data_IF_984237000293
#
_entry.id   IF_984237000293
#
_cell.length_a   1.000
_cell.length_b   1.000
_cell.length_c   1.000
_cell.angle_alpha   90.00
_cell.angle_beta   90.00
_cell.angle_gamma   90.00
#
_symmetry.space_group_name_H-M   'P 1'
#
loop_
_entity.id
_entity.type
_entity.pdbx_description
1 polymer ?
#
# COMPACT_ATOMS: atom_id res chain seq x y z
N UNK A 1 -39.46 -13.13 13.78
CA UNK A 1 -38.62 -13.99 13.01
C UNK A 1 -38.76 -12.23 11.98
N UNK A 2 -37.80 -11.63 12.20
CA UNK A 2 -37.21 -10.78 11.29
C UNK A 2 -36.03 -10.64 9.87
N UNK A 3 -36.97 -10.96 9.07
CA UNK A 3 -36.40 -10.80 7.53
C UNK A 3 -35.02 -9.73 7.43
N UNK A 4 -34.22 -10.40 7.83
CA UNK A 4 -32.79 -9.31 6.99
C UNK A 4 -32.43 -9.40 5.29
N UNK A 5 -33.08 -8.38 4.96
CA UNK A 5 -33.17 -8.01 3.89
C UNK A 5 -31.70 -7.87 2.89
N UNK A 6 -31.20 -8.90 2.43
CA UNK A 6 -29.78 -9.08 1.82
C UNK A 6 -29.82 -7.74 0.73
N UNK A 7 -29.03 -6.56 1.29
CA UNK A 7 -28.85 -5.34 0.66
C UNK A 7 -27.52 -5.22 -0.02
N UNK A 8 -26.82 -6.86 -0.41
CA UNK A 8 -25.88 -6.63 -1.49
C UNK A 8 -25.54 -6.16 -2.80
N UNK A 9 -26.03 -4.93 -2.90
CA UNK A 9 -25.90 -4.47 -4.05
C UNK A 9 -25.16 -3.40 -4.13
N UNK A 10 -25.08 -2.19 -3.41
CA UNK A 10 -24.67 -0.78 -3.60
C UNK A 10 -23.63 -0.33 -2.41
N UNK A 11 -22.56 -0.74 -2.30
CA UNK A 11 -21.86 -0.26 -1.45
C UNK A 11 -20.99 0.92 -1.56
N UNK A 12 -21.59 1.64 -3.30
CA UNK A 12 -20.64 2.68 -3.26
C UNK A 12 -21.43 3.23 -4.54
N UNK A 13 -22.35 4.47 -3.73
CA UNK A 13 -22.52 5.41 -4.34
C UNK A 13 -21.76 6.56 -5.28
N UNK A 14 -22.80 7.38 -6.44
CA UNK A 14 -22.14 8.43 -7.14
C UNK A 14 -22.05 9.74 -6.17
N UNK A 15 -22.89 9.50 -5.58
CA UNK A 15 -22.85 10.58 -3.87
C UNK A 15 -21.97 9.61 -3.19
N UNK A 16 -21.43 9.98 -1.91
CA UNK A 16 -21.47 9.29 -0.33
C UNK A 16 -22.71 8.67 -0.05
N UNK A 17 -22.62 7.77 0.91
CA UNK A 17 -24.14 7.36 1.29
C UNK A 17 -23.73 8.73 2.38
N UNK A 18 -25.44 9.72 2.63
CA UNK A 18 -25.24 10.09 3.86
C UNK A 18 -24.45 9.99 5.55
N UNK A 19 -23.57 10.96 5.82
CA UNK A 19 -22.69 10.24 6.55
C UNK A 19 -23.69 9.80 8.10
N UNK A 20 -22.90 8.36 8.51
CA UNK A 20 -23.59 7.95 9.24
C UNK A 20 -23.63 8.99 11.02
N UNK A 21 -24.86 8.93 11.96
CA UNK A 21 -24.61 10.18 12.92
C UNK A 21 -23.35 9.66 13.58
N UNK A 22 -22.41 10.01 13.66
CA UNK A 22 -20.91 9.87 14.63
C UNK A 22 -19.75 10.39 14.07
N UNK A 23 -18.57 10.37 14.56
CA UNK A 23 -17.62 11.23 13.89
C UNK A 23 -16.69 9.93 12.76
N UNK A 24 -16.70 11.29 11.92
CA UNK A 24 -16.54 9.76 10.70
C UNK A 24 -14.69 10.53 10.25
N UNK A 25 -13.57 9.76 10.04
CA UNK A 25 -12.42 10.06 10.06
C UNK A 25 -11.91 10.06 8.37
N UNK A 26 -11.25 10.91 7.83
CA UNK A 26 -11.06 11.48 6.30
C UNK A 26 -9.51 10.68 6.09
N UNK A 27 -9.49 10.44 4.99
CA UNK A 27 -8.13 9.70 4.75
C UNK A 27 -7.62 10.51 3.23
N UNK A 28 -6.59 11.03 2.77
CA UNK A 28 -6.36 11.35 1.86
C UNK A 28 -5.67 10.72 0.74
N UNK A 29 -5.89 9.89 0.13
CA UNK A 29 -4.56 9.00 -0.80
C UNK A 29 -3.79 9.41 -2.06
N UNK A 30 -3.02 9.01 -2.46
CA UNK A 30 -2.21 9.32 -3.59
C UNK A 30 -0.91 8.22 -4.15
N UNK A 31 -1.07 7.77 -5.35
CA UNK A 31 -0.31 7.15 -6.14
C UNK A 31 0.60 7.28 -7.05
N UNK A 32 1.81 7.43 -6.73
CA UNK A 32 2.89 8.58 -8.07
C UNK A 32 3.83 7.37 -8.59
N UNK A 33 4.09 7.31 -9.76
CA UNK A 33 5.52 6.89 -10.62
C UNK A 33 5.65 7.14 -11.44
N UNK A 34 7.19 7.15 -11.55
CA UNK A 34 8.24 7.77 -12.51
C UNK A 34 7.88 6.91 -13.72
N UNK A 35 7.19 6.92 -14.71
CA UNK A 35 6.99 5.95 -16.03
C UNK A 35 6.10 4.85 -15.39
N UNK A 36 5.62 4.58 -16.76
CA UNK A 36 4.32 3.74 -16.11
C UNK A 36 4.45 2.24 -17.36
N UNK A 37 5.25 1.44 -16.37
CA UNK A 37 5.45 1.07 -15.01
C UNK A 37 6.87 1.88 -14.96
N UNK A 38 7.15 2.52 -14.09
CA UNK A 38 8.26 2.71 -13.28
C UNK A 38 8.32 2.84 -11.38
N UNK A 39 9.42 3.77 -11.21
CA UNK A 39 9.48 3.74 -10.04
C UNK A 39 8.17 4.17 -9.50
N UNK A 40 7.86 3.96 -7.81
CA UNK A 40 6.43 4.24 -7.61
C UNK A 40 6.18 3.86 -6.28
N UNK A 41 5.90 4.73 -5.71
CA UNK A 41 4.60 5.62 -4.00
C UNK A 41 3.64 5.12 -4.02
N UNK A 42 3.57 5.03 -3.02
CA UNK A 42 2.07 5.50 -2.61
C UNK A 42 2.06 6.54 -1.47
N UNK A 43 0.64 7.07 -0.73
CA UNK A 43 0.66 8.08 0.15
C UNK A 43 -0.52 8.11 1.09
N UNK A 44 -0.67 8.52 2.44
CA UNK A 44 -1.62 8.29 2.95
C UNK A 44 -1.70 9.57 3.76
N UNK A 45 -2.80 10.22 4.15
CA UNK A 45 -2.79 11.76 5.00
C UNK A 45 -4.30 11.27 5.37
N UNK A 46 -3.89 10.52 6.73
CA UNK A 46 -5.13 10.29 7.86
C UNK A 46 -5.27 11.34 8.52
N UNK A 47 -6.61 12.36 8.84
CA UNK A 47 -7.27 12.58 9.61
C UNK A 47 -8.78 12.39 10.48
N UNK A 48 -8.63 13.18 11.63
CA UNK A 48 -9.52 12.97 12.71
C UNK A 48 -10.86 13.76 11.94
N UNK A 49 -11.60 13.55 12.81
CA UNK A 49 -13.19 14.17 12.48
C UNK A 49 -13.16 15.84 12.57
N UNK A 50 -12.44 16.24 13.22
CA UNK A 50 -11.93 17.37 13.62
C UNK A 50 -11.14 18.08 12.69
N UNK A 51 -10.88 17.46 11.51
CA UNK A 51 -9.91 17.49 10.48
C UNK A 51 -8.72 17.58 11.41
N UNK A 52 -7.86 17.15 12.33
CA UNK A 52 -6.77 17.24 12.51
C UNK A 52 -5.89 16.18 12.03
N UNK A 53 -4.69 16.61 11.74
CA UNK A 53 -3.71 15.30 11.19
C UNK A 53 -3.28 14.40 12.09
N UNK A 54 -3.92 12.99 11.88
CA UNK A 54 -3.56 11.51 12.92
C UNK A 54 -2.15 11.29 12.21
N UNK A 55 -1.61 11.02 11.19
CA UNK A 55 -0.75 10.71 10.52
C UNK A 55 -0.50 10.86 8.98
N UNK A 56 0.96 10.91 8.76
CA UNK A 56 0.91 11.08 7.61
C UNK A 56 2.10 10.51 7.21
N UNK A 57 2.01 9.44 5.84
CA UNK A 57 2.84 8.44 5.64
C UNK A 57 3.03 8.17 3.83
N UNK A 58 4.11 7.61 3.37
CA UNK A 58 4.20 7.46 1.98
C UNK A 58 5.62 6.59 2.02
N UNK A 59 5.38 5.32 1.43
CA UNK A 59 6.01 3.94 0.84
C UNK A 59 6.68 3.88 -0.37
N UNK A 60 7.88 3.91 -0.29
CA UNK A 60 7.99 3.28 -2.35
C UNK A 60 7.65 1.67 -2.16
N UNK A 61 7.25 1.55 -3.52
CA UNK A 61 7.03 0.07 -3.81
C UNK A 61 7.61 -0.47 -5.19
N UNK A 62 8.84 -0.10 -5.23
CA UNK A 62 9.22 -0.54 -6.51
C UNK A 62 9.17 -0.02 -7.86
N UNK A 63 9.09 -0.89 -8.65
CA UNK A 63 8.92 -1.02 -10.05
C UNK A 63 7.47 -1.12 -10.27
N UNK A 64 6.33 0.15 -10.14
CA UNK A 64 5.00 -0.58 -10.47
C UNK A 64 4.22 0.55 -11.58
N UNK A 65 2.95 0.61 -12.04
CA UNK A 65 2.23 1.19 -12.80
C UNK A 65 1.56 2.05 -11.50
N UNK A 66 1.03 3.49 -12.42
CA UNK A 66 0.42 4.66 -11.01
C UNK A 66 -0.98 4.31 -10.63
N UNK A 67 -1.73 3.56 -11.47
CA UNK A 67 -2.93 2.36 -11.15
C UNK A 67 -2.46 1.90 -9.65
N UNK A 68 -1.77 0.99 -9.64
CA UNK A 68 -0.98 -0.14 -9.06
C UNK A 68 -0.81 0.86 -7.51
N UNK A 69 0.37 1.80 -7.57
CA UNK A 69 0.21 2.58 -6.44
C UNK A 69 -0.97 3.68 -5.80
N UNK A 70 -1.93 3.58 -6.59
CA UNK A 70 -2.95 4.10 -6.18
C UNK A 70 -3.73 2.94 -5.57
N UNK A 71 -4.05 2.15 -5.80
CA UNK A 71 -4.92 0.72 -5.13
C UNK A 71 -3.93 0.17 -3.76
N UNK A 72 -2.92 0.72 -4.15
CA UNK A 72 -1.64 0.50 -2.39
C UNK A 72 -2.05 1.22 -1.84
N UNK A 73 -2.02 2.82 -2.18
CA UNK A 73 -2.31 3.98 -1.34
C UNK A 73 -3.64 3.57 -0.69
N UNK A 74 -5.06 3.39 -1.02
CA UNK A 74 -6.40 2.58 -0.51
C UNK A 74 -6.19 1.70 0.32
N UNK A 75 -5.54 0.95 -0.01
CA UNK A 75 -5.08 -0.31 0.97
C UNK A 75 -4.20 -0.11 2.17
N UNK A 76 -3.68 0.99 1.85
CA UNK A 76 -2.62 1.54 3.38
C UNK A 76 -3.75 2.06 3.98
N UNK A 77 -4.75 3.33 3.71
CA UNK A 77 -5.87 3.94 4.11
C UNK A 77 -6.42 3.12 5.31
N UNK A 78 -6.93 1.96 4.63
CA UNK A 78 -7.90 1.23 4.77
C UNK A 78 -7.11 0.07 6.10
N UNK A 79 -6.09 -0.51 6.19
CA UNK A 79 -5.32 -0.94 6.87
C UNK A 79 -4.52 -0.37 8.19
N UNK A 80 -4.37 1.00 8.00
CA UNK A 80 -4.17 2.09 8.98
C UNK A 80 -5.49 2.51 9.54
N UNK A 81 -6.73 2.55 9.25
CA UNK A 81 -7.70 3.02 10.06
C UNK A 81 -8.10 1.30 10.52
N UNK A 82 -7.98 0.27 10.04
CA UNK A 82 -8.06 -1.36 11.15
C UNK A 82 -7.40 -1.15 12.35
N UNK A 83 -6.14 -0.76 12.10
CA UNK A 83 -4.54 -0.70 12.82
C UNK A 83 -5.54 -0.04 14.26
N UNK A 84 -6.08 1.16 13.97
CA UNK A 84 -6.22 1.98 14.56
C UNK A 84 -7.74 2.15 15.06
N UNK A 85 -8.95 0.45 15.24
CA UNK A 85 -9.85 0.87 15.64
C UNK A 85 -11.29 1.99 14.90
N UNK A 86 -10.87 2.68 13.84
CA UNK A 86 -11.63 3.15 13.13
C UNK A 86 -12.65 2.49 12.46
N UNK A 87 -13.82 2.83 12.05
CA UNK A 87 -14.88 1.74 12.05
C UNK A 87 -15.79 2.93 10.93
N UNK A 88 -15.64 4.37 11.05
CA UNK A 88 -16.14 4.99 9.82
C UNK A 88 -14.29 5.98 9.10
N UNK A 89 -14.80 5.60 7.82
CA UNK A 89 -13.73 6.52 7.01
C UNK A 89 -14.43 6.69 5.88
N UNK A 90 -14.21 8.05 5.26
CA UNK A 90 -14.27 8.30 4.59
C UNK A 90 -12.93 8.62 3.56
N UNK A 91 -12.51 8.22 2.26
CA UNK A 91 -11.42 8.17 1.46
C UNK A 91 -11.32 9.38 0.33
N UNK A 92 -10.51 10.23 0.09
CA UNK A 92 -10.54 10.88 -0.96
C UNK A 92 -9.32 11.07 -1.88
N UNK A 93 -9.47 10.70 -3.23
CA UNK A 93 -8.34 10.77 -4.27
C UNK A 93 -8.88 11.21 -5.33
N UNK A 94 -7.36 11.82 -5.93
CA UNK A 94 -7.80 12.78 -7.59
C UNK A 94 -7.91 11.39 -8.94
N UNK A 95 -7.62 10.09 -8.41
CA UNK A 95 -7.74 8.97 -9.14
C UNK A 95 -9.20 8.81 -9.76
N UNK A 96 -9.66 9.05 -10.69
CA UNK A 96 -10.97 8.91 -11.22
C UNK A 96 -11.16 7.63 -11.51
N UNK A 97 -9.98 6.81 -11.98
CA UNK A 97 -10.64 5.31 -12.40
C UNK A 97 -10.30 4.78 -11.21
N UNK A 98 -9.62 5.10 -9.98
CA UNK A 98 -9.66 3.90 -9.00
C UNK A 98 -11.08 4.26 -8.05
N UNK A 99 -11.83 5.39 -8.09
CA UNK A 99 -12.93 5.79 -7.63
C UNK A 99 -14.06 5.05 -8.30
N UNK A 100 -14.14 5.12 -10.08
CA UNK A 100 -15.00 4.40 -10.63
C UNK A 100 -14.61 2.75 -10.46
N UNK A 101 -13.48 2.42 -10.18
CA UNK A 101 -14.05 0.92 -10.27
C UNK A 101 -14.21 0.31 -8.90
N UNK A 102 -14.13 0.84 -7.67
CA UNK A 102 -14.32 0.61 -6.75
C UNK A 102 -15.72 1.09 -6.29
N UNK A 103 -16.63 1.80 -6.87
CA UNK A 103 -18.15 2.58 -7.13
C UNK A 103 -18.42 1.20 -8.07
N UNK A 104 -17.83 0.46 -8.98
CA UNK A 104 -17.97 -0.75 -9.82
C UNK A 104 -19.03 0.20 -11.25
N UNK A 105 -19.09 1.07 -11.27
CA UNK A 105 -19.29 2.05 -12.49
C UNK A 105 -17.83 1.52 -13.42
N UNK A 106 -16.72 0.88 -13.41
CA UNK A 106 -15.36 0.58 -14.27
C UNK A 106 -14.81 -0.87 -13.87
N UNK A 107 -15.05 -1.58 -15.35
CA UNK A 107 -14.40 -3.24 -15.08
C UNK A 107 -12.98 -2.83 -14.48
N UNK A 108 -12.74 -3.73 -13.83
CA UNK A 108 -11.28 -4.21 -13.73
C UNK A 108 -10.84 -4.93 -14.34
N UNK A 109 -9.85 -4.31 -15.61
CA UNK A 109 -9.28 -5.92 -16.73
C UNK A 109 -8.22 -6.46 -16.60
N UNK A 110 -7.44 -4.83 -15.64
CA UNK A 110 -6.18 -5.49 -15.54
C UNK A 110 -5.47 -6.83 -14.70
N UNK A 111 -4.88 -7.80 -14.79
CA UNK A 111 -4.48 -8.61 -13.87
C UNK A 111 -4.10 -8.37 -12.75
N UNK A 112 -3.10 -6.95 -12.78
CA UNK A 112 -2.73 -6.57 -11.73
C UNK A 112 -3.09 -6.40 -10.53
N UNK A 113 -4.38 -5.01 -11.28
CA UNK A 113 -5.02 -4.67 -10.03
C UNK A 113 -6.69 -5.60 -9.55
N UNK A 114 -6.75 -6.38 -10.26
CA UNK A 114 -7.83 -7.70 -9.94
C UNK A 114 -7.49 -7.95 -8.24
N UNK A 115 -6.70 -7.90 -7.77
CA UNK A 115 -6.14 -8.93 -6.31
C UNK A 115 -6.00 -7.42 -5.61
N UNK A 116 -5.36 -6.35 -5.59
CA UNK A 116 -6.07 -5.26 -5.36
C UNK A 116 -6.67 -4.73 -4.87
N UNK A 117 -7.84 -4.35 -6.19
CA UNK A 117 -9.40 -3.64 -6.12
C UNK A 117 -10.43 -5.23 -4.93
N UNK A 118 -10.18 -7.04 -5.00
CA UNK A 118 -10.81 -7.58 -4.15
C UNK A 118 -10.06 -7.56 -2.44
N UNK A 119 -8.86 -6.98 -2.33
CA UNK A 119 -8.47 -7.06 -1.23
C UNK A 119 -8.92 -5.35 -0.61
N UNK A 120 -9.11 -4.32 -0.91
CA UNK A 120 -9.43 -3.33 -0.97
C UNK A 120 -11.15 -3.52 -0.75
N UNK A 121 -11.69 -4.01 -1.41
CA UNK A 121 -13.28 -4.58 -1.17
C UNK A 121 -13.72 -4.93 -0.26
N UNK A 122 -12.67 -5.91 0.37
CA UNK A 122 -12.73 -7.11 1.54
C UNK A 122 -12.58 -5.82 2.90
N UNK A 123 -11.60 -5.06 2.80
CA UNK A 123 -11.21 -4.46 4.02
C UNK A 123 -12.41 -3.03 4.44
N UNK A 124 -12.48 -2.79 2.73
CA UNK A 124 -14.23 -1.53 2.99
C UNK A 124 -15.74 -2.13 3.58
N UNK A 125 -15.37 -3.24 3.29
CA UNK A 125 -16.64 -4.26 3.78
C UNK A 125 -16.75 -4.47 5.48
N UNK A 126 -15.41 -4.06 6.24
CA UNK A 126 -15.32 -4.30 7.70
C UNK A 126 -15.76 -3.20 8.06
N UNK A 127 -15.96 -2.23 7.73
CA UNK A 127 -16.19 -0.48 7.88
C UNK A 127 -17.47 -0.17 8.62
N UNK A 128 -18.19 0.18 9.70
CA UNK A 128 -19.68 0.64 9.38
C UNK A 128 -20.25 1.44 8.70
N UNK A 129 -19.04 2.36 8.07
CA UNK A 129 -19.44 2.85 7.20
C UNK A 129 -17.56 3.53 6.29
N UNK A 130 -17.90 3.63 4.94
CA UNK A 130 -16.97 3.27 3.97
C UNK A 130 -17.46 4.67 2.32
N UNK A 131 -16.82 5.45 2.69
CA UNK A 131 -17.37 5.84 1.44
C UNK A 131 -16.10 6.13 0.13
N UNK A 132 -15.92 6.30 -0.94
CA UNK A 132 -14.67 6.53 -1.48
C UNK A 132 -15.05 8.18 -2.68
N UNK A 133 -14.50 8.83 -2.23
CA UNK A 133 -15.00 10.18 -3.26
C UNK A 133 -13.35 10.52 -4.13
N UNK A 134 -13.89 10.96 -5.68
CA UNK A 134 -12.71 11.46 -6.12
C UNK A 134 -13.07 12.96 -5.76
N UNK A 135 -11.84 13.84 -5.87
CA UNK A 135 -11.66 15.07 -5.58
C UNK A 135 -11.05 16.09 -6.34
N UNK A 136 -10.61 16.92 -6.78
CA UNK A 136 -9.99 17.86 -7.91
C UNK A 136 -8.51 17.24 -7.04
N UNK A 137 -7.23 17.54 -8.36
CA UNK A 137 -5.69 17.30 -7.68
C UNK A 137 -5.09 18.33 -7.05
N UNK A 138 -6.13 19.52 -6.53
CA UNK A 138 -5.80 20.45 -5.96
C UNK A 138 -5.79 20.79 -4.89
N UNK A 139 -6.70 19.68 -4.61
CA UNK A 139 -7.45 19.55 -2.93
C UNK A 139 -6.71 18.09 -2.83
N UNK A 140 -5.78 17.28 -3.07
CA UNK A 140 -5.06 16.14 -2.74
C UNK A 140 -3.43 16.47 -2.58
N UNK A 141 -3.38 17.70 -2.69
CA UNK A 141 -1.66 18.29 -2.59
C UNK A 141 -0.62 17.50 -1.10
N UNK A 142 -1.62 17.70 -0.07
CA UNK A 142 -0.37 17.23 1.41
C UNK A 142 -0.56 15.70 0.68
N UNK A 143 -1.44 14.77 -0.12
CA UNK A 143 -1.05 13.09 -0.44
C UNK A 143 -0.06 13.58 -1.46
N UNK A 144 -0.29 14.01 -2.39
CA UNK A 144 0.84 13.98 -3.70
C UNK A 144 2.24 14.34 -3.59
N UNK A 145 2.01 15.70 -2.07
CA UNK A 145 3.74 15.87 -1.62
C UNK A 145 4.55 14.54 -1.13
N UNK A 146 3.61 14.02 -0.55
CA UNK A 146 3.72 12.84 0.34
C UNK A 146 4.62 11.73 -0.35
N UNK A 147 3.74 11.63 -1.52
CA UNK A 147 3.87 10.29 -2.23
C UNK A 147 4.75 10.45 -3.03
N UNK A 148 5.37 12.10 -3.56
CA UNK A 148 6.81 11.95 -4.13
C UNK A 148 7.60 12.06 -3.63
N UNK A 149 7.60 12.88 -2.23
CA UNK A 149 8.67 12.63 -1.00
C UNK A 149 9.38 11.17 -0.78
N UNK A 150 8.66 10.32 -0.98
CA UNK A 150 8.41 9.02 -0.81
C UNK A 150 9.37 8.47 -2.41
N UNK A 151 9.03 8.64 -3.42
CA UNK A 151 9.81 8.60 -4.65
C UNK A 151 11.43 9.15 -4.25
N UNK A 152 11.54 10.32 -3.99
CA UNK A 152 12.53 11.38 -4.07
C UNK A 152 13.34 10.78 -3.24
N UNK A 153 12.87 10.11 -1.56
CA UNK A 153 13.90 9.85 -0.63
C UNK A 153 14.74 8.35 -1.07
N UNK A 154 13.95 7.78 -2.26
CA UNK A 154 14.23 6.36 -2.88
C UNK A 154 15.73 6.84 -4.02
N UNK A 155 14.94 8.11 -4.84
CA UNK A 155 16.63 8.71 -5.91
C UNK A 155 17.33 9.13 -5.46
N UNK A 156 17.11 9.29 -4.08
CA UNK A 156 18.42 10.00 -3.21
C UNK A 156 19.11 8.60 -2.61
N UNK A 157 18.87 7.69 -2.26
CA UNK A 157 19.15 6.42 -2.00
C UNK A 157 19.34 5.65 -3.07
N UNK A 158 18.91 5.51 -4.01
CA UNK A 158 19.59 5.14 -5.64
C UNK A 158 20.88 5.82 -5.92
N UNK A 159 20.77 7.51 -5.56
CA UNK A 159 21.76 7.77 -6.00
C UNK A 159 23.15 8.29 -5.52
N UNK A 160 22.84 7.69 -3.79
CA UNK A 160 23.65 7.00 -3.00
C UNK A 160 23.79 5.65 -3.05
N UNK A 161 23.29 5.04 -3.66
CA UNK A 161 23.71 3.83 -3.70
C UNK A 161 25.34 3.25 -3.90
N UNK A 162 25.64 2.90 -2.40
CA UNK A 162 27.11 2.53 -3.01
C UNK A 162 26.85 1.74 -3.78
N UNK A 163 28.07 2.03 -4.50
CA UNK A 163 28.70 1.19 -5.80
C UNK A 163 28.41 -0.40 -5.64
N UNK A 164 27.44 -0.91 -6.54
CA UNK A 164 26.70 -2.35 -6.42
C UNK A 164 27.37 -2.93 -5.41
N UNK A 165 26.51 -3.32 -4.43
CA UNK A 165 27.17 -4.12 -2.93
C UNK A 165 27.75 -5.52 -3.87
N UNK A 166 28.73 -5.90 -3.82
CA UNK A 166 28.91 -6.77 -4.21
C UNK A 166 28.53 -7.60 -3.80
N UNK A 167 27.68 -9.12 -3.94
CA UNK A 167 26.53 -9.94 -3.38
C UNK A 167 28.16 -10.74 -2.73
N UNK A 168 27.33 -10.45 -1.35
CA UNK A 168 28.42 -10.77 -0.07
C UNK A 168 28.35 -12.41 -0.21
N UNK A 169 29.39 -13.65 -0.75
CA UNK A 169 29.60 -14.76 -0.58
C UNK A 169 29.76 -15.06 0.49
N UNK A 170 29.11 -15.63 1.31
CA UNK A 170 29.76 -16.35 3.09
C UNK A 170 29.13 -17.88 2.86
N UNK A 171 30.05 -18.78 3.97
CA UNK A 171 29.23 -19.99 3.90
C UNK A 171 28.08 -19.98 4.85
N UNK A 172 27.06 -20.76 4.79
CA UNK A 172 26.36 -20.65 5.92
C UNK A 172 25.82 -22.53 6.64
N UNK A 173 25.51 -22.91 7.61
CA UNK A 173 25.08 -23.82 7.73
C UNK A 173 23.74 -23.79 8.01
N UNK A 174 22.87 -24.73 7.24
CA UNK A 174 21.63 -25.08 7.88
C UNK A 174 21.19 -25.97 9.06
N UNK A 175 20.84 -25.08 9.61
CA UNK A 175 20.38 -25.47 11.15
C UNK A 175 19.17 -25.07 11.76
N UNK A 176 18.24 -26.28 12.29
CA UNK A 176 17.12 -25.88 12.98
C UNK A 176 15.95 -25.00 12.55
N UNK A 177 16.17 -25.04 10.89
CA UNK A 177 15.11 -23.94 10.35
C UNK A 177 15.74 -22.90 9.39
N UNK A 178 16.84 -22.49 10.34
CA UNK A 178 17.79 -21.38 9.71
C UNK A 178 19.30 -21.59 9.13
N UNK A 179 19.15 -20.64 8.12
CA UNK A 179 20.29 -20.71 8.12
C UNK A 179 21.73 -19.39 8.50
N UNK A 180 22.29 -19.97 9.20
CA UNK A 180 23.69 -19.44 10.15
C UNK A 180 24.75 -19.31 9.37
N UNK A 181 25.03 -18.02 9.07
CA UNK A 181 26.57 -17.45 8.65
C UNK A 181 27.49 -17.91 9.27
N UNK A 182 28.82 -18.72 8.50
CA UNK A 182 29.95 -19.12 9.22
C UNK A 182 30.85 -17.81 9.83
N UNK A 183 30.73 -17.04 9.22
CA UNK A 183 31.20 -15.49 9.47
C UNK A 183 30.07 -14.59 9.91
N UNK A 184 30.22 -13.41 10.52
CA UNK A 184 29.62 -12.59 10.97
C UNK A 184 28.98 -11.45 10.02
N UNK A 185 27.78 -11.03 9.13
CA UNK A 185 27.44 -10.53 8.43
C UNK A 185 27.74 -8.86 8.66
N UNK A 186 28.18 -7.76 7.57
CA UNK A 186 28.19 -6.49 8.46
C UNK A 186 26.60 -6.00 7.79
N UNK A 187 25.39 -6.49 8.70
CA UNK A 187 24.05 -5.88 8.60
C UNK A 187 23.49 -5.43 9.90
N UNK A 188 22.71 -4.05 9.04
CA UNK A 188 22.62 -3.45 9.96
C UNK A 188 20.77 -4.03 10.63
N UNK A 189 20.65 -4.05 11.48
CA UNK A 189 19.46 -4.42 12.34
C UNK A 189 18.51 -3.97 12.28
N UNK A 190 17.55 -4.66 11.39
CA UNK A 190 16.42 -4.63 10.84
C UNK A 190 16.61 -4.37 9.20
N UNK A 191 17.72 -4.63 8.66
CA UNK A 191 17.87 -4.59 7.10
C UNK A 191 17.52 -5.98 6.61
N UNK A 192 16.34 -5.94 5.72
CA UNK A 192 16.22 -6.54 4.47
C UNK A 192 16.72 -7.46 3.40
N UNK A 193 17.52 -8.12 3.32
CA UNK A 193 18.37 -8.95 2.28
C UNK A 193 17.68 -10.06 1.35
N UNK A 194 18.36 -10.17 0.40
CA UNK A 194 17.94 -11.44 -0.51
C UNK A 194 19.28 -12.40 -0.30
N UNK A 195 18.42 -13.64 0.23
CA UNK A 195 19.48 -14.74 0.37
C UNK A 195 19.35 -15.89 -1.06
N UNK A 196 20.68 -15.88 -1.83
CA UNK A 196 20.18 -17.06 -2.57
C UNK A 196 21.19 -18.55 -2.04
N UNK A 197 20.49 -19.15 -2.40
CA UNK A 197 21.49 -20.74 -1.45
C UNK A 197 21.65 -21.66 -2.69
N UNK A 198 23.38 -22.03 -2.62
CA UNK A 198 23.54 -22.26 -3.08
C UNK A 198 24.38 -23.71 -2.94
N UNK A 199 23.47 -25.29 -2.86
CA UNK A 199 24.03 -26.28 -1.96
C UNK A 199 25.86 -26.74 -1.97
N UNK A 200 26.57 -26.65 -1.66
CA UNK A 200 27.82 -27.30 -1.58
C UNK A 200 27.80 -28.52 -1.67
N UNK A 201 28.00 -29.47 -2.50
CA UNK A 201 28.25 -31.00 -2.83
C UNK A 201 29.52 -31.22 -2.36
N UNK A 202 29.58 -31.99 -0.97
CA UNK A 202 31.27 -32.83 -0.86
C UNK A 202 31.18 -33.12 -1.77
N UNK A 203 32.45 -33.51 -2.70
CA UNK A 203 33.11 -34.71 -3.19
C UNK A 203 32.89 -35.68 -2.42
N UNK A 204 32.52 -36.90 -2.96
CA UNK A 204 32.65 -38.30 -1.67
C UNK A 204 34.28 -38.86 -1.85
N UNK A 205 35.03 -38.88 -1.03
CA UNK A 205 36.35 -39.18 -0.94
C UNK A 205 36.08 -40.63 -1.49
N UNK A 206 37.02 -41.01 -2.41
CA UNK A 206 37.17 -42.43 -3.12
C UNK A 206 37.89 -43.13 -2.13
#
# INVERSE_FOLDING_TARGET
>A
MKRFTKNAGRLFHEQPPPAPAGPVHVAQIDGAARGNPGPAAYAVVLRGPDGARIESFGKYIGRATNNVAEYFALIAALDAAAARGILRLRIESDSELLVRQMQGHYKVRSADLRPLHERAQKAAKALEYFALQHIPRERNADADAVANAALDNTAGRNAAAPAVARPIRTRARYAGGALVPVMPLELVEGEEVIVTVEPIRRANPS
#
